data_IF_694808534919
#
_entry.id   IF_694808534919
#
_cell.length_a   1.000
_cell.length_b   1.000
_cell.length_c   1.000
_cell.angle_alpha   90.00
_cell.angle_beta   90.00
_cell.angle_gamma   90.00
#
_symmetry.space_group_name_H-M   'P 1'
#
loop_
_entity.id
_entity.type
_entity.pdbx_description
1 polymer ?
#
# COMPACT_ATOMS: atom_id res chain seq x y z
N UNK A 1 43.32 -28.05 -27.80
CA UNK A 1 42.55 -27.49 -26.82
C UNK A 1 41.17 -26.92 -27.30
N UNK A 2 40.13 -27.76 -27.03
CA UNK A 2 38.85 -27.16 -27.05
C UNK A 2 38.62 -26.43 -26.40
N UNK A 3 37.64 -24.73 -26.05
CA UNK A 3 37.95 -24.11 -25.03
C UNK A 3 36.92 -24.24 -24.40
N UNK A 4 36.58 -24.33 -22.96
CA UNK A 4 36.06 -24.17 -22.03
C UNK A 4 34.72 -23.73 -21.83
N UNK A 5 33.66 -23.71 -21.89
CA UNK A 5 32.02 -23.85 -22.14
C UNK A 5 31.83 -23.05 -20.73
N UNK A 6 32.24 -21.87 -19.90
CA UNK A 6 31.40 -22.06 -18.76
C UNK A 6 29.87 -21.89 -18.80
N UNK A 7 29.08 -23.09 -18.75
CA UNK A 7 27.73 -22.55 -18.33
C UNK A 7 27.04 -22.44 -17.05
N UNK A 8 27.01 -21.17 -17.14
CA UNK A 8 26.29 -20.63 -15.68
C UNK A 8 24.67 -21.10 -15.21
N UNK A 9 24.42 -22.01 -14.87
CA UNK A 9 23.30 -22.57 -14.57
C UNK A 9 23.07 -21.83 -13.44
N UNK A 10 21.66 -20.39 -13.86
CA UNK A 10 20.73 -19.78 -13.06
C UNK A 10 19.88 -20.82 -12.38
N UNK A 11 20.13 -20.78 -10.66
CA UNK A 11 18.46 -21.76 -10.47
C UNK A 11 17.36 -21.05 -10.82
N UNK A 12 16.31 -21.91 -11.36
CA UNK A 12 14.73 -21.55 -11.21
C UNK A 12 14.70 -20.64 -10.26
N UNK A 13 13.81 -20.14 -10.34
CA UNK A 13 13.44 -18.87 -9.07
C UNK A 13 11.80 -19.05 -9.76
N UNK A 14 11.10 -19.09 -8.41
CA UNK A 14 9.41 -19.47 -8.26
C UNK A 14 9.03 -17.93 -7.69
N UNK A 15 8.00 -17.09 -8.72
CA UNK A 15 7.74 -16.01 -8.71
C UNK A 15 6.10 -16.43 -8.18
N UNK A 16 5.91 -15.60 -7.04
CA UNK A 16 3.95 -15.43 -7.34
C UNK A 16 3.85 -14.08 -6.81
N UNK A 17 2.70 -13.30 -7.54
CA UNK A 17 2.49 -12.28 -7.55
C UNK A 17 0.71 -12.25 -7.77
N UNK A 18 0.30 -10.99 -6.99
CA UNK A 18 -1.22 -10.77 -6.93
C UNK A 18 -1.24 -8.87 -6.66
N UNK A 19 -1.95 -9.04 -8.04
CA UNK A 19 -2.02 -7.97 -8.43
C UNK A 19 -3.74 -7.35 -8.36
N UNK A 20 -4.20 -6.49 -7.72
CA UNK A 20 -5.03 -6.20 -7.25
C UNK A 20 -5.50 -4.31 -6.76
N UNK A 21 -6.82 -4.20 -7.43
CA UNK A 21 -7.48 -2.58 -7.41
C UNK A 21 -8.53 -3.13 -6.61
N UNK A 22 -9.03 -1.75 -6.03
CA UNK A 22 -10.19 -1.29 -5.89
C UNK A 22 -11.45 -0.98 -6.97
N UNK A 23 -12.14 -1.56 -6.70
CA UNK A 23 -13.51 -2.16 -8.19
C UNK A 23 -12.86 -1.62 -9.63
N UNK A 24 -11.48 -2.29 -9.90
CA UNK A 24 -11.22 -2.22 -11.30
C UNK A 24 -10.19 -1.32 -11.29
N UNK A 25 -10.04 0.00 -10.07
CA UNK A 25 -9.43 0.93 -10.45
C UNK A 25 -9.15 1.54 -8.79
N UNK A 26 -8.20 2.69 -8.56
CA UNK A 26 -7.22 3.29 -7.31
C UNK A 26 -5.79 1.95 -7.13
N UNK A 27 -5.09 2.21 -6.17
CA UNK A 27 -3.90 1.55 -5.56
C UNK A 27 -4.00 1.33 -4.26
N UNK A 28 -2.86 0.91 -4.05
CA UNK A 28 -2.72 0.99 -2.00
C UNK A 28 -3.09 1.90 -1.45
N UNK A 29 -3.06 3.40 -1.76
CA UNK A 29 -3.82 4.30 -1.11
C UNK A 29 -5.19 4.58 -0.67
N UNK A 30 -6.08 3.70 -1.95
CA UNK A 30 -7.51 3.72 -2.25
C UNK A 30 -7.81 2.54 -1.37
N UNK A 31 -7.00 0.99 -1.09
CA UNK A 31 -7.44 -0.17 -0.71
C UNK A 31 -7.56 0.87 1.21
N UNK A 32 -6.51 1.87 1.82
CA UNK A 32 -6.37 2.31 2.68
C UNK A 32 -7.11 2.80 3.33
N UNK A 33 -7.66 3.91 1.99
CA UNK A 33 -9.13 4.17 2.56
C UNK A 33 -10.31 3.56 2.90
N UNK A 34 -10.58 2.47 2.16
CA UNK A 34 -11.63 1.67 2.23
C UNK A 34 -11.87 0.69 3.24
N UNK A 35 -10.84 0.66 3.71
CA UNK A 35 -10.68 -0.53 5.19
C UNK A 35 -10.36 0.73 5.93
N UNK A 36 -10.98 2.17 6.36
CA UNK A 36 -10.42 2.87 7.54
C UNK A 36 -11.66 2.42 8.48
N UNK A 37 -11.04 2.42 10.00
CA UNK A 37 -12.47 1.56 10.81
C UNK A 37 -12.75 3.08 11.55
N UNK A 38 -12.45 3.66 11.74
CA UNK A 38 -13.17 5.33 12.30
C UNK A 38 -13.45 6.17 11.31
N UNK A 39 -14.20 7.11 12.19
CA UNK A 39 -14.64 8.16 11.36
C UNK A 39 -13.75 9.28 10.84
N UNK A 40 -13.83 10.09 9.98
CA UNK A 40 -12.95 10.63 9.23
C UNK A 40 -13.25 12.59 8.82
N UNK A 41 -14.00 13.23 9.82
CA UNK A 41 -14.46 14.10 9.47
C UNK A 41 -13.58 15.15 8.59
N UNK A 42 -12.23 15.29 9.57
CA UNK A 42 -11.06 16.24 8.89
C UNK A 42 -10.66 15.94 6.94
N UNK A 43 -10.69 14.36 7.07
CA UNK A 43 -10.16 14.23 5.92
C UNK A 43 -11.30 13.97 5.12
N UNK A 44 -12.41 13.53 5.64
CA UNK A 44 -13.69 13.76 4.61
C UNK A 44 -14.27 15.36 4.15
N UNK A 45 -13.89 16.06 4.99
CA UNK A 45 -14.10 17.66 4.26
C UNK A 45 -12.59 17.91 3.36
N UNK A 46 -12.00 17.33 3.17
CA UNK A 46 -10.85 17.56 1.79
C UNK A 46 -11.93 17.46 0.18
N UNK A 47 -13.18 16.61 0.30
CA UNK A 47 -14.01 16.56 -0.89
C UNK A 47 -14.39 17.86 -0.99
N UNK A 48 -14.60 18.26 -0.12
CA UNK A 48 -15.22 19.87 -0.01
C UNK A 48 -13.95 20.85 -0.25
N UNK A 49 -13.08 20.65 -0.37
CA UNK A 49 -11.76 21.55 -0.76
C UNK A 49 -11.70 21.43 -2.12
N UNK A 50 -11.20 19.70 -2.66
CA UNK A 50 -11.17 19.49 -3.98
C UNK A 50 -12.19 20.02 -4.75
N UNK A 51 -13.59 20.29 -4.60
CA UNK A 51 -14.04 20.57 -5.68
C UNK A 51 -14.06 22.38 -5.43
N UNK A 52 -13.45 22.92 -4.58
CA UNK A 52 -13.34 24.75 -4.12
C UNK A 52 -12.20 24.52 -5.29
N UNK A 53 -10.95 23.81 -5.04
CA UNK A 53 -10.04 23.68 -6.51
C UNK A 53 -10.85 23.53 -7.78
N UNK A 54 -11.55 22.27 -8.01
CA UNK A 54 -12.18 22.37 -9.41
C UNK A 54 -13.06 23.34 -9.79
N UNK A 55 -13.64 24.15 -9.31
CA UNK A 55 -14.37 25.45 -9.13
C UNK A 55 -13.65 26.77 -9.62
N UNK A 56 -12.37 26.45 -9.35
CA UNK A 56 -11.20 27.46 -9.78
C UNK A 56 -10.51 26.83 -11.12
N UNK A 57 -11.40 26.24 -11.69
CA UNK A 57 -10.29 25.27 -12.69
C UNK A 57 -8.39 25.18 -12.32
N UNK A 58 -8.72 24.30 -11.00
CA UNK A 58 -7.52 23.66 -10.67
C UNK A 58 -7.76 21.77 -10.30
N UNK A 59 -6.73 21.50 -10.56
CA UNK A 59 -7.57 19.90 -10.43
C UNK A 59 -6.11 19.52 -9.79
N UNK A 60 -6.18 18.51 -8.81
CA UNK A 60 -5.48 17.21 -8.30
C UNK A 60 -5.66 16.12 -8.59
N UNK A 61 -4.39 15.34 -8.86
CA UNK A 61 -4.79 14.01 -9.11
C UNK A 61 -5.51 13.40 -7.92
N UNK A 62 -6.09 11.94 -8.29
CA UNK A 62 -6.23 10.99 -7.40
C UNK A 62 -5.97 10.85 -6.38
N UNK A 63 -4.81 9.96 -7.11
CA UNK A 63 -4.02 9.57 -6.20
C UNK A 63 -2.88 11.12 -5.39
N UNK A 64 -2.89 11.71 -5.37
CA UNK A 64 -2.52 12.79 -4.63
C UNK A 64 -3.18 13.43 -3.70
N UNK A 65 -4.53 13.21 -4.18
CA UNK A 65 -5.93 13.39 -3.22
C UNK A 65 -5.62 12.35 -2.27
N UNK A 66 -5.61 11.26 -2.73
CA UNK A 66 -5.99 9.98 -1.99
C UNK A 66 -4.57 9.85 -0.80
N UNK A 67 -3.53 10.27 -1.17
CA UNK A 67 -2.58 10.33 -0.15
C UNK A 67 -2.24 11.29 1.08
N UNK A 68 -2.78 12.09 0.39
CA UNK A 68 -3.40 13.83 1.42
C UNK A 68 -4.44 13.40 2.20
N UNK A 69 -5.67 12.63 2.16
CA UNK A 69 -6.97 12.21 2.98
C UNK A 69 -6.09 11.37 3.53
N UNK A 70 -5.46 10.30 3.00
CA UNK A 70 -4.51 9.23 4.06
C UNK A 70 -3.87 10.24 5.38
N UNK A 71 -3.07 10.66 5.29
CA UNK A 71 -2.41 12.12 5.94
C UNK A 71 -3.41 12.47 6.81
N UNK A 72 -4.19 13.25 6.27
CA UNK A 72 -5.18 14.05 7.24
C UNK A 72 -5.49 13.40 8.10
N UNK A 73 -6.38 11.98 7.25
CA UNK A 73 -7.23 11.31 8.52
C UNK A 73 -6.06 10.19 9.72
N UNK A 74 -4.84 9.77 8.87
CA UNK A 74 -3.89 9.40 10.52
C UNK A 74 -3.57 11.00 11.19
N UNK A 75 -2.94 12.31 11.11
CA UNK A 75 -2.42 13.01 11.75
C UNK A 75 -4.00 13.95 12.48
N UNK A 76 -4.92 14.21 11.91
CA UNK A 76 -6.02 15.39 12.40
C UNK A 76 -7.88 13.98 13.00
N UNK A 77 -7.49 12.87 12.45
CA UNK A 77 -8.79 12.48 12.98
C UNK A 77 -8.71 11.40 14.01
N UNK A 78 -7.34 11.10 13.96
CA UNK A 78 -7.12 9.88 14.70
C UNK A 78 -5.40 10.08 15.83
N UNK A 79 -4.95 11.30 15.56
CA UNK A 79 -3.93 11.33 16.42
C UNK A 79 -3.97 12.81 17.45
N UNK A 80 -3.54 12.41 18.49
CA UNK A 80 -4.14 12.97 19.61
C UNK A 80 -3.01 14.39 19.22
N UNK A 81 -3.33 15.42 20.04
CA UNK A 81 -2.56 16.70 19.75
C UNK A 81 -1.31 16.97 20.02
N UNK A 82 -1.20 15.63 21.45
CA UNK A 82 0.96 15.59 21.39
C UNK A 82 1.06 14.97 20.74
N UNK A 83 0.63 13.46 19.83
CA UNK A 83 1.12 13.20 18.75
C UNK A 83 1.25 14.45 17.37
N UNK A 84 -0.04 15.23 17.30
CA UNK A 84 0.03 16.16 15.79
C UNK A 84 1.29 16.75 16.39
N UNK A 85 1.92 17.16 17.24
CA UNK A 85 3.33 17.83 17.47
C UNK A 85 4.45 17.18 16.70
N UNK A 86 4.23 15.71 17.14
CA UNK A 86 5.13 15.31 16.32
C UNK A 86 5.08 14.06 15.05
N UNK A 87 4.32 15.05 14.43
CA UNK A 87 3.50 13.84 13.01
C UNK A 87 4.41 13.47 12.35
N UNK A 88 5.52 14.28 12.03
CA UNK A 88 6.75 13.13 11.41
C UNK A 88 7.02 11.81 11.94
N UNK A 89 6.97 11.29 13.12
CA UNK A 89 7.06 10.41 13.94
C UNK A 89 5.92 9.49 14.49
N UNK A 90 5.02 10.14 14.35
CA UNK A 90 3.71 9.63 14.81
C UNK A 90 2.46 9.25 14.28
N UNK A 91 2.39 10.06 12.92
CA UNK A 91 1.25 10.41 12.05
C UNK A 91 1.62 9.99 11.01
N UNK A 92 2.64 9.07 10.47
CA UNK A 92 3.48 8.40 9.78
C UNK A 92 2.49 6.76 8.76
N UNK A 93 2.81 6.56 7.77
CA UNK A 93 2.44 4.86 7.67
C UNK A 93 2.45 4.14 8.73
N UNK A 94 3.86 4.02 8.52
CA UNK A 94 4.47 2.88 9.87
C UNK A 94 3.80 2.84 11.08
N UNK A 95 3.63 3.71 11.59
CA UNK A 95 3.39 4.64 12.97
C UNK A 95 1.85 3.89 13.06
N UNK A 96 1.40 4.38 11.44
CA UNK A 96 -0.46 4.09 11.55
C UNK A 96 -0.81 2.41 11.58
N UNK A 97 -0.15 1.83 10.93
CA UNK A 97 -0.20 0.18 10.95
C UNK A 97 -0.17 -0.66 12.14
N UNK A 98 0.40 -0.23 13.37
CA UNK A 98 0.33 -0.10 14.70
C UNK A 98 -0.83 0.38 15.52
N UNK A 99 -1.61 1.28 14.55
CA UNK A 99 -3.00 1.46 15.81
C UNK A 99 -4.33 0.52 14.84
N UNK A 100 -4.82 0.46 15.84
CA UNK A 100 -6.83 0.16 15.49
C UNK A 100 -7.10 0.98 15.07
N UNK A 101 -7.23 1.84 13.88
CA UNK A 101 -7.43 2.35 13.17
C UNK A 101 -8.43 1.47 11.37
N UNK A 102 -7.19 0.56 11.15
CA UNK A 102 -7.68 -0.07 9.53
C UNK A 102 -8.31 -1.41 10.05
N UNK A 103 -9.50 -2.20 9.24
CA UNK A 103 -10.22 -2.77 9.33
C UNK A 103 -9.72 -3.66 8.66
N UNK A 104 -8.33 -4.45 8.92
CA UNK A 104 -7.62 -5.69 8.14
C UNK A 104 -8.67 -7.12 8.22
N UNK A 105 -10.32 -6.52 8.28
CA UNK A 105 -11.34 -7.62 8.19
C UNK A 105 -12.40 -7.13 6.85
N UNK A 106 -11.99 -6.20 6.78
CA UNK A 106 -12.52 -5.71 5.35
C UNK A 106 -12.28 -6.71 3.85
N UNK A 107 -13.74 -6.85 3.41
CA UNK A 107 -13.99 -8.00 2.65
C UNK A 107 -12.99 -7.52 0.86
N UNK A 108 -12.61 -6.59 1.04
CA UNK A 108 -11.55 -5.83 -0.29
C UNK A 108 -10.00 -6.56 0.19
N UNK A 109 -9.76 -7.07 0.86
CA UNK A 109 -8.37 -7.78 1.05
C UNK A 109 -8.24 -9.25 1.45
N UNK A 110 -9.91 -9.96 0.76
CA UNK A 110 -9.95 -11.31 0.89
C UNK A 110 -8.72 -11.69 -0.45
N UNK A 111 -8.81 -11.67 -1.31
CA UNK A 111 -8.31 -11.70 -2.12
C UNK A 111 -6.69 -11.55 -1.63
N UNK A 112 -6.51 -10.61 -1.21
CA UNK A 112 -4.83 -10.14 -0.69
C UNK A 112 -4.36 -11.60 0.49
N UNK A 113 -5.76 -11.49 1.38
CA UNK A 113 -5.63 -12.88 2.12
C UNK A 113 -5.44 -13.88 2.08
N UNK A 114 -6.72 -14.70 0.77
CA UNK A 114 -5.83 -15.67 0.26
C UNK A 114 -5.01 -16.18 -0.23
N UNK A 115 -4.24 -14.83 -1.01
CA UNK A 115 -3.13 -15.42 -1.82
C UNK A 115 -2.05 -15.17 -0.58
N UNK A 116 -2.11 -14.73 0.62
CA UNK A 116 -1.00 -14.68 1.40
C UNK A 116 -1.03 -16.07 1.86
N UNK A 117 -1.92 -16.42 2.43
CA UNK A 117 -2.11 -18.42 2.60
C UNK A 117 -1.53 -19.24 1.71
N UNK A 118 -1.06 -18.80 0.70
CA UNK A 118 -0.27 -20.16 -0.23
C UNK A 118 0.97 -20.00 0.55
N UNK A 119 1.39 -19.12 1.06
CA UNK A 119 3.02 -18.99 1.56
C UNK A 119 3.17 -19.74 3.17
N UNK A 120 1.87 -19.86 3.52
CA UNK A 120 1.62 -19.91 5.34
C UNK A 120 1.50 -21.54 5.36
N UNK A 121 0.72 -22.20 4.04
CA UNK A 121 0.55 -23.57 4.13
C UNK A 121 1.39 -24.58 3.14
N UNK A 122 2.38 -23.31 2.72
CA UNK A 122 3.64 -23.60 2.41
C UNK A 122 4.78 -24.60 3.18
N UNK A 123 4.53 -24.10 4.27
CA UNK A 123 5.52 -24.00 5.50
C UNK A 123 5.87 -25.43 6.26
N UNK A 124 4.71 -26.25 6.06
CA UNK A 124 4.70 -27.72 6.35
C UNK A 124 5.33 -28.98 5.66
N UNK A 125 6.10 -28.39 4.75
CA UNK A 125 7.12 -29.40 4.12
C UNK A 125 8.22 -29.24 3.86
N UNK A 126 9.27 -29.92 4.42
CA UNK A 126 10.69 -29.46 3.97
C UNK A 126 11.36 -27.80 4.66
N UNK A 127 12.69 -28.69 5.32
CA UNK A 127 13.51 -28.12 6.34
C UNK A 127 13.77 -26.71 5.67
N UNK A 128 13.64 -25.68 7.43
CA UNK A 128 13.65 -24.46 7.68
C UNK A 128 15.17 -23.71 6.51
N UNK A 129 14.76 -22.72 5.81
CA UNK A 129 15.12 -21.49 5.26
C UNK A 129 14.46 -20.28 5.97
N UNK A 130 15.00 -19.40 6.64
CA UNK A 130 13.98 -18.52 7.16
C UNK A 130 13.48 -17.54 5.50
N UNK A 131 12.68 -17.27 5.20
CA UNK A 131 12.04 -16.62 4.24
C UNK A 131 12.24 -14.98 4.64
N UNK A 132 12.92 -14.45 4.40
CA UNK A 132 13.33 -13.10 4.14
C UNK A 132 12.06 -12.36 3.12
N UNK A 133 10.79 -12.15 3.48
CA UNK A 133 10.32 -11.64 2.37
C UNK A 133 10.24 -10.19 2.27
N UNK A 134 11.17 -10.08 0.95
CA UNK A 134 11.56 -9.03 0.48
C UNK A 134 10.47 -7.88 -0.55
N UNK A 135 9.64 -7.29 0.55
CA UNK A 135 8.85 -6.64 -0.12
C UNK A 135 9.31 -5.22 -1.09
N UNK A 136 9.34 -5.37 -2.67
CA UNK A 136 9.86 -4.49 -2.95
C UNK A 136 8.08 -4.14 -3.77
N UNK A 137 8.37 -2.80 -3.59
CA UNK A 137 7.23 -1.98 -4.67
C UNK A 137 7.48 -1.73 -5.95
N UNK A 138 7.35 -2.41 -7.07
CA UNK A 138 7.60 -2.15 -8.52
C UNK A 138 6.92 -1.24 -9.40
N UNK A 139 7.17 0.14 -8.98
CA UNK A 139 6.96 1.36 -9.41
C UNK A 139 6.97 1.23 -10.98
N UNK A 140 6.07 1.03 -11.74
CA UNK A 140 6.20 0.72 -13.15
C UNK A 140 6.25 2.38 -13.54
N UNK A 141 7.56 2.89 -14.31
CA UNK A 141 7.73 3.76 -14.71
C UNK A 141 6.85 4.14 -16.15
N UNK A 142 6.33 4.91 -16.07
CA UNK A 142 5.68 5.30 -17.78
C UNK A 142 6.61 5.28 -18.88
N UNK A 143 7.40 4.54 -19.79
CA UNK A 143 8.45 4.66 -20.29
C UNK A 143 7.58 6.17 -20.94
N UNK A 144 9.40 6.98 -21.07
CA UNK A 144 8.98 8.51 -21.77
C UNK A 144 8.48 8.38 -23.37
N UNK A 145 7.44 9.01 -23.65
CA UNK A 145 7.32 10.00 -24.86
C UNK A 145 6.58 10.94 -24.39
N UNK A 146 7.28 12.36 -25.16
CA UNK A 146 6.70 13.75 -25.39
C UNK A 146 7.17 14.26 -24.11
#
# INVERSE_FOLDING_TARGET
MPPDIKVKIMPACSIACYITNVEGYGEQITVLKTIKSKDSPFADCLYEWKKCLEERSQTIKDKDFDKFWVNTYQRFDLSTKKEQKQAFRKCNPEASMKKDIWNFEHRVLDGSKEFLKLFINGYNGTSQKQASLHFSIIDSKPDGSC
#
